data_IF_182313734683
#
_entry.id   IF_182313734683
#
_cell.length_a   1.000
_cell.length_b   1.000
_cell.length_c   1.000
_cell.angle_alpha   90.00
_cell.angle_beta   90.00
_cell.angle_gamma   90.00
#
_symmetry.space_group_name_H-M   'P 1'
#
loop_
_entity.id
_entity.type
_entity.pdbx_description
1 polymer ?
#
# COMPACT_ATOMS: atom_id res chain seq x y z
N UNK A 1 -43.79 21.43 31.03
CA UNK A 1 -43.43 21.31 29.67
C UNK A 1 -42.15 21.63 29.62
N UNK A 2 -41.06 21.02 30.55
CA UNK A 2 -39.72 21.72 30.47
C UNK A 2 -39.13 21.71 29.08
N UNK A 3 -38.18 22.72 28.56
CA UNK A 3 -38.01 22.12 27.66
C UNK A 3 -36.70 21.72 27.70
N UNK A 4 -36.15 20.42 27.13
CA UNK A 4 -34.98 20.25 27.43
C UNK A 4 -34.01 20.47 26.48
N UNK A 5 -33.73 22.03 26.33
CA UNK A 5 -31.92 22.14 25.87
C UNK A 5 -31.25 20.58 26.34
N UNK A 6 -31.59 19.93 24.75
CA UNK A 6 -30.33 19.09 24.88
C UNK A 6 -29.10 19.70 24.86
N UNK A 7 -28.29 19.82 26.33
CA UNK A 7 -26.96 20.50 26.46
C UNK A 7 -25.52 19.21 25.40
N UNK A 8 -26.37 19.14 24.17
CA UNK A 8 -24.99 18.80 23.41
C UNK A 8 -24.27 19.68 23.54
N UNK A 9 -22.75 19.10 24.45
CA UNK A 9 -21.63 20.05 24.37
C UNK A 9 -21.57 19.92 22.80
N UNK A 10 -21.32 20.25 22.24
CA UNK A 10 -20.71 20.69 20.50
C UNK A 10 -19.55 21.92 20.49
N UNK A 11 -18.40 21.21 20.47
CA UNK A 11 -16.99 21.72 20.81
C UNK A 11 -16.87 22.67 19.25
N UNK A 12 -16.81 23.66 18.54
CA UNK A 12 -16.56 23.93 17.24
C UNK A 12 -15.34 23.57 16.82
N UNK A 13 -14.45 23.85 18.24
CA UNK A 13 -12.89 23.53 17.69
C UNK A 13 -12.69 21.94 17.49
N UNK A 14 -13.07 21.45 17.87
CA UNK A 14 -13.21 19.46 17.93
C UNK A 14 -13.76 19.31 16.42
N UNK A 15 -15.05 19.79 15.98
CA UNK A 15 -15.74 19.52 15.00
C UNK A 15 -14.93 20.03 13.71
N UNK A 16 -13.87 21.29 13.75
CA UNK A 16 -13.20 21.61 12.70
C UNK A 16 -12.08 21.12 12.37
N UNK A 17 -11.68 20.53 13.52
CA UNK A 17 -10.54 19.80 13.91
C UNK A 17 -10.54 18.40 12.65
N UNK A 18 -11.58 17.38 13.35
CA UNK A 18 -12.04 16.36 12.81
C UNK A 18 -12.28 16.84 11.41
N UNK A 19 -12.74 17.99 10.40
CA UNK A 19 -13.36 18.26 9.33
C UNK A 19 -12.30 17.97 8.76
N UNK A 20 -10.95 18.40 9.04
CA UNK A 20 -9.16 18.27 8.71
C UNK A 20 -8.95 17.46 8.54
N UNK A 21 -8.48 16.58 9.43
CA UNK A 21 -8.76 15.18 9.71
C UNK A 21 -9.40 14.28 8.51
N UNK A 22 -10.86 14.50 8.11
CA UNK A 22 -11.44 13.84 7.28
C UNK A 22 -11.08 14.05 5.93
N UNK A 23 -10.75 15.58 5.83
CA UNK A 23 -10.20 15.99 4.01
C UNK A 23 -8.92 15.15 4.02
N UNK A 24 -8.15 15.41 4.75
CA UNK A 24 -6.80 14.49 4.85
C UNK A 24 -6.29 13.02 4.78
N UNK A 25 -7.72 12.08 5.36
CA UNK A 25 -7.55 10.97 5.46
C UNK A 25 -8.24 10.65 4.18
N UNK A 26 -8.89 11.30 3.35
CA UNK A 26 -9.48 10.93 2.41
C UNK A 26 -8.71 11.49 0.73
N UNK A 27 -7.89 12.70 1.28
CA UNK A 27 -7.04 12.63 0.23
C UNK A 27 -5.70 11.74 0.26
N UNK A 28 -5.50 10.87 1.58
CA UNK A 28 -4.42 9.75 1.52
C UNK A 28 -5.20 9.01 1.01
N UNK A 29 -6.43 8.72 1.51
CA UNK A 29 -7.44 7.53 0.82
C UNK A 29 -7.32 7.14 -0.47
N UNK A 30 -7.50 8.12 -1.22
CA UNK A 30 -7.63 8.34 -2.70
C UNK A 30 -6.51 8.33 -3.72
N UNK A 31 -5.15 8.98 -2.82
CA UNK A 31 -3.68 8.21 -3.25
C UNK A 31 -3.32 7.10 -2.63
N UNK A 32 -3.92 6.33 -1.62
CA UNK A 32 -2.95 5.13 -1.21
C UNK A 32 -4.13 4.38 -2.41
N UNK A 33 -5.20 4.33 -3.00
CA UNK A 33 -5.55 3.57 -3.94
C UNK A 33 -4.88 3.68 -4.96
N UNK A 34 -4.45 4.40 -5.58
CA UNK A 34 -3.51 4.60 -6.95
C UNK A 34 -2.17 4.01 -6.21
N UNK A 35 -1.76 4.12 -5.69
CA UNK A 35 -0.66 3.57 -4.90
C UNK A 35 -0.07 2.26 -4.49
N UNK A 36 -1.07 1.78 -4.26
CA UNK A 36 -1.18 -0.05 -3.75
C UNK A 36 -1.41 -1.15 -4.50
N UNK A 37 -1.54 -0.76 -5.60
CA UNK A 37 -1.31 -2.25 -6.87
C UNK A 37 0.56 -1.86 -7.13
N UNK A 38 1.38 -0.55 -7.45
CA UNK A 38 2.26 -0.47 -8.04
C UNK A 38 3.29 -0.33 -6.80
N UNK A 39 3.00 -0.56 -5.47
CA UNK A 39 3.41 -0.41 -4.33
C UNK A 39 3.78 -1.57 -3.99
N UNK A 40 2.77 -2.67 -3.88
CA UNK A 40 2.68 -4.08 -3.86
C UNK A 40 3.31 -4.61 -4.64
N UNK A 41 3.42 -4.82 -5.78
CA UNK A 41 4.49 -5.05 -7.02
C UNK A 41 5.91 -4.82 -6.71
N UNK A 42 6.03 -3.55 -6.59
CA UNK A 42 7.31 -3.62 -6.18
C UNK A 42 7.67 -3.73 -5.15
N UNK A 43 7.44 -3.92 -4.01
CA UNK A 43 7.82 -4.86 -3.11
C UNK A 43 7.42 -6.41 -3.23
N UNK A 44 7.09 -6.74 -3.94
CA UNK A 44 7.07 -8.44 -4.75
C UNK A 44 8.88 -8.31 -5.40
N UNK A 45 9.22 -7.80 -5.97
CA UNK A 45 10.25 -7.47 -6.98
C UNK A 45 11.50 -7.32 -5.53
N UNK A 46 11.34 -6.84 -5.21
CA UNK A 46 12.23 -6.30 -4.09
C UNK A 46 12.86 -7.74 -3.46
N UNK A 47 11.14 -8.20 -2.79
CA UNK A 47 11.43 -9.37 -2.16
C UNK A 47 11.58 -10.23 -2.76
N UNK A 48 11.91 -10.39 -4.27
CA UNK A 48 12.69 -11.52 -4.84
C UNK A 48 14.54 -11.64 -4.98
N UNK A 49 14.79 -10.07 -5.33
CA UNK A 49 15.76 -9.59 -5.50
C UNK A 49 16.75 -9.86 -3.99
N UNK A 50 15.75 -9.50 -2.73
CA UNK A 50 16.48 -9.88 -1.03
C UNK A 50 16.44 -11.15 -1.09
N UNK A 51 15.72 -12.03 -1.19
CA UNK A 51 15.31 -13.18 -0.63
C UNK A 51 16.16 -14.24 -1.55
N UNK A 52 16.86 -13.77 -2.82
CA UNK A 52 17.30 -14.21 -4.09
C UNK A 52 18.80 -14.29 -4.14
N UNK A 53 19.27 -12.93 -3.71
CA UNK A 53 20.44 -12.61 -3.54
C UNK A 53 21.22 -13.25 -1.92
N UNK A 54 19.98 -13.43 -1.02
CA UNK A 54 20.71 -13.90 0.30
C UNK A 54 20.78 -15.68 0.61
N UNK A 55 19.75 -16.29 -0.45
CA UNK A 55 20.02 -17.66 -0.30
C UNK A 55 20.52 -18.36 -1.42
N UNK A 56 20.90 -17.76 -2.91
CA UNK A 56 21.43 -18.05 -3.62
C UNK A 56 22.82 -17.21 -3.74
N UNK A 57 23.56 -17.03 -2.91
CA UNK A 57 24.92 -15.63 -2.78
C UNK A 57 25.93 -17.12 -2.67
N UNK A 58 26.89 -16.74 -3.89
CA UNK A 58 27.48 -17.46 -3.66
C UNK A 58 27.31 -18.94 -4.78
N UNK A 59 26.42 -19.39 -5.01
CA UNK A 59 26.42 -20.22 -6.32
C UNK A 59 26.62 -19.76 -7.38
N UNK A 60 27.39 -20.82 -8.25
CA UNK A 60 27.85 -20.30 -9.48
C UNK A 60 26.61 -19.54 -10.95
N UNK A 61 25.27 -20.33 -10.01
CA UNK A 61 24.61 -19.84 -11.12
C UNK A 61 23.29 -18.98 -10.62
N UNK A 62 23.86 -18.56 -9.11
CA UNK A 62 22.88 -17.48 -8.23
C UNK A 62 22.25 -16.45 -8.81
N UNK A 63 22.87 -15.41 -9.22
CA UNK A 63 22.75 -14.00 -10.05
C UNK A 63 21.89 -14.50 -11.32
N UNK A 64 22.34 -15.65 -12.25
CA UNK A 64 21.48 -15.99 -13.12
C UNK A 64 19.85 -16.50 -13.00
N UNK A 65 19.78 -17.61 -12.08
CA UNK A 65 18.24 -17.35 -11.21
C UNK A 65 17.58 -16.58 -10.59
N UNK A 66 18.22 -15.86 -9.90
CA UNK A 66 17.46 -14.67 -9.19
C UNK A 66 16.98 -13.60 -10.29
N UNK A 67 17.64 -13.54 -11.04
CA UNK A 67 17.28 -12.57 -12.09
C UNK A 67 16.06 -13.28 -13.12
N UNK A 68 16.09 -14.47 -13.47
CA UNK A 68 15.34 -15.28 -13.90
C UNK A 68 13.86 -14.94 -13.05
N UNK A 69 14.09 -15.51 -11.68
CA UNK A 69 13.50 -15.12 -10.83
C UNK A 69 12.31 -13.73 -11.02
N UNK A 70 13.25 -12.80 -10.99
CA UNK A 70 12.84 -11.28 -11.19
C UNK A 70 12.11 -11.18 -11.99
N UNK A 71 12.34 -11.72 -13.10
CA UNK A 71 11.31 -11.64 -14.49
C UNK A 71 10.20 -11.91 -14.72
N UNK A 72 10.33 -13.56 -14.03
CA UNK A 72 9.50 -14.28 -13.50
C UNK A 72 8.01 -13.66 -13.22
N UNK A 73 8.57 -13.17 -12.19
CA UNK A 73 7.73 -12.08 -10.96
C UNK A 73 6.95 -10.90 -11.78
N UNK A 74 8.05 -10.48 -12.32
CA UNK A 74 7.40 -9.18 -13.41
C UNK A 74 6.75 -9.93 -14.34
N UNK A 75 6.54 -10.68 -14.79
CA UNK A 75 5.31 -11.66 -15.95
C UNK A 75 4.40 -11.98 -15.51
N UNK A 76 4.47 -12.48 -13.97
CA UNK A 76 2.98 -12.75 -13.16
C UNK A 76 2.62 -11.40 -12.48
N UNK A 77 3.30 -10.26 -12.24
CA UNK A 77 2.47 -9.18 -12.26
C UNK A 77 1.42 -8.73 -13.35
N UNK A 78 2.08 -8.55 -14.55
CA UNK A 78 1.47 -7.87 -15.44
C UNK A 78 0.76 -8.92 -16.58
N UNK A 79 1.04 -10.21 -16.35
CA UNK A 79 0.37 -11.03 -17.25
C UNK A 79 -1.11 -11.48 -16.14
N UNK A 80 -0.27 -12.10 -15.20
CA UNK A 80 -1.30 -12.82 -14.18
C UNK A 80 -2.24 -11.74 -13.25
N UNK A 81 -1.92 -10.32 -13.51
CA UNK A 81 -3.22 -9.19 -12.56
C UNK A 81 -3.98 -8.74 -13.42
N UNK A 82 -3.60 -9.19 -14.79
CA UNK A 82 -4.53 -8.33 -15.91
C UNK A 82 -5.58 -9.68 -16.88
N UNK A 83 -5.19 -10.51 -16.40
CA UNK A 83 -5.76 -12.11 -16.68
C UNK A 83 -6.87 -12.43 -15.54
N UNK A 84 -7.49 -11.45 -15.41
CA UNK A 84 -8.84 -11.57 -14.61
C UNK A 84 -10.18 -11.21 -15.20
#
# INVERSE_FOLDING_TARGET
>A
MADVEDVTLRKDTLDKDLAKVATAEQALSNLSRGLAAPGLGFLFLAAIIVIGGTLLSGQDNGILITAAAAIGGYMALNIGANDV
#
